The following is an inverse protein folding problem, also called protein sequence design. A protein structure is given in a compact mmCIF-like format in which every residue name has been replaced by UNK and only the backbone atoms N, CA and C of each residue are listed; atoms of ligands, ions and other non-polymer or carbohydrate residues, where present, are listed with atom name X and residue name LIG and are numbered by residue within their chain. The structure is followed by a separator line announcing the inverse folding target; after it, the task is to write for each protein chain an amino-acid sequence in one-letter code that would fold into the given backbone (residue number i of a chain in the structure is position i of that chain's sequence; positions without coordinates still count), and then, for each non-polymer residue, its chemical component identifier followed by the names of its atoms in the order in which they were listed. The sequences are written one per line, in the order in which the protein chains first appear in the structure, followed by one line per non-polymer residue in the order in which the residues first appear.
data_IF_697812239806
#
_entry.id   IF_697812239806
#
_cell.length_a   1.000
_cell.length_b   1.000
_cell.length_c   1.000
_cell.angle_alpha   90.00
_cell.angle_beta   90.00
_cell.angle_gamma   90.00
#
_symmetry.space_group_name_H-M   'P 1'
#
loop_
_entity.id
_entity.type
_entity.pdbx_description
1 polymer ?
#
# COMPACT_ATOMS: atom_id res chain seq x y z
N UNK A 1 -4.48 -26.83 17.36
CA UNK A 1 -3.69 -27.93 17.45
C UNK A 1 -2.65 -27.95 18.53
N UNK A 2 -2.96 -27.15 20.03
CA UNK A 2 -2.40 -27.37 20.98
C UNK A 2 -0.79 -27.11 20.83
N UNK A 3 -0.26 -26.01 20.32
CA UNK A 3 0.89 -25.36 19.82
C UNK A 3 1.36 -24.31 20.74
N UNK A 4 -0.40 -23.32 20.69
CA UNK A 4 -0.33 -21.97 21.62
C UNK A 4 -1.03 -22.06 22.75
N UNK A 5 -0.71 -21.50 23.95
CA UNK A 5 -1.48 -21.62 25.04
C UNK A 5 -2.21 -20.09 25.04
N UNK A 6 -3.45 -20.38 25.79
CA UNK A 6 -4.35 -19.17 26.21
C UNK A 6 -3.82 -18.27 27.13
N UNK A 7 -4.03 -17.42 27.03
CA UNK A 7 -3.04 -15.88 27.21
C UNK A 7 -4.00 -15.09 28.28
N UNK A 8 -5.67 -15.68 28.47
CA UNK A 8 -6.58 -14.75 29.11
C UNK A 8 -6.11 -14.98 30.82
N UNK A 9 -5.63 -15.94 31.34
CA UNK A 9 -5.47 -16.07 33.26
C UNK A 9 -4.24 -14.75 33.27
N UNK A 10 -3.27 -15.12 32.22
CA UNK A 10 -1.57 -14.46 32.03
C UNK A 10 -1.79 -13.18 31.73
N UNK A 11 -3.03 -12.54 31.13
CA UNK A 11 -2.97 -11.18 31.11
C UNK A 11 -3.58 -10.40 32.14
N UNK A 12 -4.93 -11.62 32.58
CA UNK A 12 -5.67 -11.00 33.95
C UNK A 12 -4.47 -10.30 34.93
N UNK A 13 -3.79 -11.32 35.42
CA UNK A 13 -2.90 -11.86 36.08
C UNK A 13 -1.67 -10.41 36.26
N UNK A 14 -0.84 -10.78 35.06
CA UNK A 14 0.66 -10.06 34.75
C UNK A 14 0.43 -8.64 33.90
N UNK A 15 -0.99 -9.05 32.58
CA UNK A 15 -0.68 -7.98 31.49
C UNK A 15 -1.81 -6.86 31.99
N UNK A 16 -2.13 -6.36 33.00
CA UNK A 16 -2.58 -5.10 32.85
C UNK A 16 -1.85 -3.73 32.04
N UNK A 17 -1.19 -3.70 32.23
CA UNK A 17 -0.74 -1.98 31.75
C UNK A 17 -1.26 -2.81 29.52
N UNK A 18 -1.25 -4.14 29.19
CA UNK A 18 -1.23 -4.81 27.51
C UNK A 18 -2.85 -4.57 27.88
N UNK A 19 -3.56 -4.75 28.60
CA UNK A 19 -5.12 -4.81 28.60
C UNK A 19 -5.67 -3.04 28.42
N UNK A 20 -4.75 -2.55 29.30
CA UNK A 20 -4.98 -1.00 29.51
C UNK A 20 -4.76 0.03 28.37
N UNK A 21 -3.28 -0.60 27.35
CA UNK A 21 -2.72 0.19 25.76
C UNK A 21 -3.86 0.61 25.23
N UNK A 22 -5.27 0.89 25.49
CA UNK A 22 -6.21 1.73 24.46
C UNK A 22 -6.65 0.85 22.87
N UNK A 23 -6.24 -0.17 22.93
CA UNK A 23 -7.04 -1.21 22.24
C UNK A 23 -8.33 -1.36 22.53
N UNK A 24 -9.26 -1.34 21.03
CA UNK A 24 -10.61 -1.41 20.75
C UNK A 24 -11.18 -2.41 21.29
N UNK A 25 -11.53 -2.92 21.58
CA UNK A 25 -13.12 -4.68 21.98
C UNK A 25 -12.78 -5.41 20.44
N UNK A 26 -12.97 -4.57 19.31
CA UNK A 26 -12.94 -5.27 18.05
C UNK A 26 -10.90 -5.80 17.57
N UNK A 27 -9.86 -5.32 18.10
CA UNK A 27 -9.04 -5.66 18.22
C UNK A 27 -8.97 -7.04 18.77
N UNK A 28 -9.23 -6.85 20.35
CA UNK A 28 -9.39 -8.02 21.33
C UNK A 28 -10.27 -9.04 20.86
N UNK A 29 -11.07 -8.70 20.22
CA UNK A 29 -12.13 -10.14 19.61
C UNK A 29 -11.81 -10.99 18.46
N UNK A 30 -10.89 -10.11 17.80
CA UNK A 30 -10.24 -9.96 16.50
C UNK A 30 -8.80 -11.66 16.68
N UNK A 31 -8.15 -11.39 17.91
CA UNK A 31 -7.57 -12.06 18.77
C UNK A 31 -7.56 -13.38 19.10
N UNK A 32 -9.00 -13.13 19.55
CA UNK A 32 -10.11 -14.71 20.04
C UNK A 32 -9.85 -16.00 19.19
N UNK A 33 -9.73 -17.33 19.39
CA UNK A 33 -9.71 -18.44 19.08
C UNK A 33 -11.26 -19.16 18.39
N UNK A 34 -11.58 -19.45 18.22
CA UNK A 34 -13.14 -19.95 18.24
C UNK A 34 -13.40 -20.45 19.52
N UNK A 35 -12.39 -20.79 20.35
CA UNK A 35 -12.85 -21.44 21.65
C UNK A 35 -13.18 -20.47 22.83
N UNK A 36 -12.99 -19.09 22.20
CA UNK A 36 -13.18 -17.48 23.12
C UNK A 36 -11.96 -17.05 23.56
N UNK A 37 -10.73 -17.97 23.04
CA UNK A 37 -9.94 -17.60 24.09
C UNK A 37 -8.67 -16.52 23.37
N UNK A 38 -7.98 -15.85 23.98
CA UNK A 38 -6.83 -15.14 23.51
C UNK A 38 -5.51 -15.52 23.60
N UNK A 39 -5.32 -16.16 22.47
CA UNK A 39 -3.73 -16.63 21.66
C UNK A 39 -2.95 -16.05 21.72
N UNK A 40 -2.83 -14.72 21.71
CA UNK A 40 -1.79 -13.45 21.27
C UNK A 40 -2.13 -12.18 21.42
N UNK A 41 -0.86 -11.03 21.15
CA UNK A 41 -1.16 -10.01 22.34
C UNK A 41 -1.08 -8.85 20.92
N UNK A 42 -1.85 -7.69 20.57
CA UNK A 42 -2.30 -6.78 19.98
C UNK A 42 -0.85 -6.15 19.72
N UNK A 43 -0.38 -6.04 18.65
CA UNK A 43 0.91 -5.47 18.06
C UNK A 43 0.53 -3.91 17.75
N UNK A 44 0.45 -2.71 17.98
CA UNK A 44 0.07 -1.45 17.64
C UNK A 44 1.52 -0.80 16.92
N UNK A 45 0.86 -0.79 15.46
CA UNK A 45 2.59 0.24 14.93
C UNK A 45 2.26 1.02 14.99
N UNK A 46 3.11 2.08 15.25
CA UNK A 46 2.61 3.78 16.46
C UNK A 46 2.57 4.64 15.10
N UNK A 47 1.74 4.41 14.11
CA UNK A 47 1.48 5.26 12.65
C UNK A 47 0.19 5.32 12.37
N UNK A 48 -0.60 5.69 12.28
CA UNK A 48 -1.65 5.96 11.96
C UNK A 48 -1.96 5.44 10.17
N UNK A 49 -2.58 3.95 10.62
CA UNK A 49 -3.25 3.17 9.29
C UNK A 49 -2.93 4.16 8.24
N UNK A 50 -4.29 5.23 8.18
CA UNK A 50 -4.84 5.78 7.47
C UNK A 50 -3.80 6.60 6.92
N UNK A 51 -2.66 6.70 6.94
CA UNK A 51 -1.25 7.88 6.51
C UNK A 51 -0.12 6.47 5.99
N UNK A 52 -0.38 4.99 5.75
CA UNK A 52 0.30 4.36 5.42
C UNK A 52 0.87 3.76 3.93
N UNK A 53 0.03 4.54 3.04
CA UNK A 53 -0.12 4.65 1.58
C UNK A 53 -0.22 6.08 0.97
N UNK A 54 1.25 6.43 0.51
CA UNK A 54 1.15 7.92 0.10
C UNK A 54 2.25 7.67 -1.05
N UNK A 55 1.99 9.10 -2.06
CA UNK A 55 3.44 9.18 -3.22
C UNK A 55 3.56 10.36 -2.72
N UNK A 56 4.73 10.21 -2.67
CA UNK A 56 5.35 11.70 -2.59
C UNK A 56 6.34 12.54 -3.96
N UNK A 57 5.46 13.98 -4.46
CA UNK A 57 6.59 14.65 -5.01
C UNK A 57 7.19 15.65 -5.01
N UNK A 58 7.88 15.63 -5.48
CA UNK A 58 9.63 16.48 -5.43
C UNK A 58 8.72 18.05 -5.73
N UNK A 59 8.19 18.81 -4.82
CA UNK A 59 7.39 20.33 -5.01
C UNK A 59 8.06 21.03 -5.93
N UNK A 60 9.55 20.99 -5.39
CA UNK A 60 10.47 22.06 -6.39
C UNK A 60 10.46 21.89 -8.26
N UNK A 61 10.78 20.26 -8.48
CA UNK A 61 10.79 19.44 -9.65
C UNK A 61 9.08 20.01 -10.15
N UNK A 62 8.12 19.91 -9.89
CA UNK A 62 6.51 20.35 -10.25
C UNK A 62 6.69 21.72 -10.31
N UNK A 63 7.02 23.11 -9.45
CA UNK A 63 6.89 24.08 -10.05
C UNK A 63 7.34 24.54 -10.67
N UNK A 64 9.00 23.53 -10.93
CA UNK A 64 9.59 24.27 -12.12
C UNK A 64 8.96 23.97 -13.74
N UNK A 65 9.06 23.09 -13.41
CA UNK A 65 7.46 22.54 -14.79
C UNK A 65 6.56 23.09 -15.07
N UNK A 66 5.96 23.92 -13.89
CA UNK A 66 4.57 24.72 -13.92
C UNK A 66 3.82 23.91 -13.19
N UNK A 67 3.94 23.01 -12.89
CA UNK A 67 2.64 22.35 -12.30
C UNK A 67 2.31 22.99 -10.55
N UNK A 68 1.46 23.34 -10.09
CA UNK A 68 1.36 24.28 -9.25
C UNK A 68 0.34 23.55 -8.32
N UNK A 69 -0.68 22.89 -8.84
CA UNK A 69 -1.38 21.74 -8.13
C UNK A 69 -1.22 20.39 -8.22
N UNK A 70 -1.54 19.20 -7.08
CA UNK A 70 -1.07 18.41 -7.66
C UNK A 70 -2.44 17.55 -7.87
N UNK A 71 -2.65 16.48 -8.32
CA UNK A 71 -4.25 15.66 -9.07
C UNK A 71 -4.80 15.12 -8.05
N UNK A 72 -5.61 15.21 -8.47
CA UNK A 72 -7.18 14.58 -8.16
C UNK A 72 -7.85 13.44 -8.37
N UNK A 73 -7.36 13.12 -10.12
CA UNK A 73 -8.20 12.11 -10.59
C UNK A 73 -6.69 11.26 -11.02
N UNK A 74 -6.73 10.46 -11.63
CA UNK A 74 -6.13 9.71 -12.40
C UNK A 74 -5.63 10.42 -14.02
N UNK A 75 -6.61 10.73 -14.67
CA UNK A 75 -5.92 11.64 -15.27
C UNK A 75 -5.42 12.95 -15.25
N UNK A 76 -5.60 13.54 -14.24
CA UNK A 76 -4.39 14.56 -14.06
C UNK A 76 -3.16 14.37 -13.52
N UNK A 77 -3.09 12.62 -12.91
CA UNK A 77 -1.75 12.54 -12.53
C UNK A 77 -1.34 11.87 -13.64
N UNK A 78 -1.59 11.34 -14.56
CA UNK A 78 -0.95 10.76 -16.12
C UNK A 78 -0.64 12.59 -16.86
N UNK A 79 -1.43 13.11 -16.37
CA UNK A 79 -1.23 14.30 -17.46
C UNK A 79 0.01 15.19 -16.62
N UNK A 80 0.43 15.22 -15.53
CA UNK A 80 1.32 15.56 -14.44
C UNK A 80 2.77 14.75 -14.89
N UNK A 81 2.50 13.35 -15.03
CA UNK A 81 3.36 12.72 -15.22
C UNK A 81 4.15 13.12 -16.62
N UNK A 82 3.70 12.91 -17.63
CA UNK A 82 3.56 13.56 -18.92
C UNK A 82 4.35 14.60 -19.08
N UNK A 83 4.02 16.44 -18.19
CA UNK A 83 4.32 17.25 -18.25
C UNK A 83 5.77 17.45 -17.67
N UNK A 84 5.83 16.63 -16.63
CA UNK A 84 7.54 16.37 -16.36
C UNK A 84 8.41 15.86 -17.08
N UNK A 85 7.90 14.73 -17.60
CA UNK A 85 8.43 14.00 -19.19
C UNK A 85 9.18 14.82 -20.08
N UNK A 86 8.04 15.65 -20.61
CA UNK A 86 8.17 16.76 -21.26
C UNK A 86 9.31 18.30 -20.77
N UNK A 87 9.26 18.04 -19.63
CA UNK A 87 10.21 18.73 -19.38
C UNK A 87 11.21 18.21 -19.33
N UNK A 88 11.71 17.86 -18.64
CA UNK A 88 12.82 17.00 -17.79
C UNK A 88 13.82 15.76 -18.95
N UNK A 89 12.91 15.19 -19.42
CA UNK A 89 13.56 14.19 -20.62
C UNK A 89 13.65 12.91 -19.93
N UNK A 90 14.72 12.59 -20.00
CA UNK A 90 15.61 11.21 -19.40
C UNK A 90 16.54 11.88 -18.23
N UNK A 91 16.71 13.00 -17.81
CA UNK A 91 16.84 13.68 -16.83
C UNK A 91 16.70 12.88 -15.22
N UNK A 92 15.78 12.63 -15.28
CA UNK A 92 14.69 12.40 -14.29
C UNK A 92 14.09 11.09 -14.53
N UNK A 93 13.52 9.93 -13.31
CA UNK A 93 12.94 9.19 -13.03
C UNK A 93 11.42 9.92 -13.40
N UNK A 94 10.51 9.67 -13.68
CA UNK A 94 9.27 10.55 -13.94
C UNK A 94 8.33 9.85 -12.36
N UNK A 95 8.36 8.51 -12.35
CA UNK A 95 7.83 7.83 -11.26
C UNK A 95 8.62 6.98 -11.41
N UNK A 96 9.38 6.68 -9.83
CA UNK A 96 9.75 5.28 -9.62
C UNK A 96 8.96 4.87 -7.76
N UNK A 97 9.25 4.05 -7.69
CA UNK A 97 8.64 3.54 -6.54
C UNK A 97 9.00 1.79 -6.69
N UNK A 98 8.50 0.79 -4.95
CA UNK A 98 8.85 -0.18 -5.19
C UNK A 98 7.45 -1.27 -5.78
N UNK A 99 7.37 -0.68 -7.10
CA UNK A 99 6.57 -1.55 -8.11
C UNK A 99 6.77 -2.94 -7.47
N UNK A 100 7.77 -3.86 -7.83
CA UNK A 100 8.04 -4.92 -7.45
C UNK A 100 8.55 -5.02 -6.08
N UNK A 101 8.08 -5.63 -4.98
CA UNK A 101 8.26 -5.75 -3.46
C UNK A 101 8.91 -7.90 -3.97
N UNK A 102 9.93 -8.10 -4.26
CA UNK A 102 10.53 -9.13 -3.81
C UNK A 102 11.10 -9.41 -2.48
N UNK A 103 10.05 -9.37 -1.21
CA UNK A 103 10.27 -9.29 0.39
C UNK A 103 10.22 -10.84 0.30
N UNK A 104 10.88 -12.02 0.96
CA UNK A 104 10.92 -13.07 1.59
C UNK A 104 9.68 -13.25 2.21
N UNK A 105 8.75 -12.56 2.67
CA UNK A 105 7.54 -12.25 3.45
C UNK A 105 6.09 -12.09 2.19
N UNK A 106 6.12 -12.57 1.10
CA UNK A 106 4.99 -12.58 0.68
C UNK A 106 4.87 -11.86 -0.30
N UNK A 107 4.87 -10.03 0.20
CA UNK A 107 4.14 -9.07 -0.97
C UNK A 107 4.85 -9.00 -2.30
N UNK A 108 3.94 -9.77 -3.23
CA UNK A 108 4.38 -9.83 -4.23
C UNK A 108 3.97 -9.18 -5.56
N UNK A 109 3.08 -7.80 -4.93
CA UNK A 109 2.64 -7.05 -5.71
C UNK A 109 2.34 -5.74 -5.13
N UNK A 110 3.21 -4.43 -5.88
CA UNK A 110 3.16 -3.12 -5.13
C UNK A 110 3.36 -2.88 -6.06
N UNK A 111 1.94 -2.55 -6.70
CA UNK A 111 1.55 -1.24 -7.29
C UNK A 111 1.03 -0.29 -6.33
N UNK A 112 1.28 1.14 -6.12
CA UNK A 112 1.24 1.73 -5.03
C UNK A 112 -0.55 1.74 -4.96
N UNK A 113 -0.88 1.46 -3.76
CA UNK A 113 -2.27 1.06 -3.23
C UNK A 113 -2.85 2.07 -3.72
N UNK A 114 -2.34 3.54 -3.76
CA UNK A 114 -2.60 4.95 -4.21
C UNK A 114 -3.22 4.46 -6.06
N UNK A 115 -2.57 3.95 -6.35
CA UNK A 115 -2.71 3.92 -7.88
C UNK A 115 -4.03 2.82 -7.71
N UNK A 116 -3.89 1.72 -7.00
CA UNK A 116 -5.33 0.72 -7.29
C UNK A 116 -5.92 1.36 -6.85
N UNK A 117 -6.19 1.92 -5.42
CA UNK A 117 -7.79 2.43 -5.22
C UNK A 117 -7.97 3.85 -6.27
N UNK A 118 -7.48 4.70 -7.49
CA UNK A 118 -7.68 4.87 -8.10
C UNK A 118 -9.19 4.47 -8.86
N UNK A 119 -8.58 3.26 -8.94
CA UNK A 119 -9.41 2.26 -9.84
C UNK A 119 -10.74 1.28 -8.85
N UNK A 120 -10.56 2.02 -7.50
CA UNK A 120 -11.91 1.70 -6.85
C UNK A 120 -11.21 0.02 -5.91
N UNK A 121 -10.08 -0.27 -6.00
CA UNK A 121 -9.65 -1.01 -6.14
C UNK A 121 -8.45 -1.23 -4.64
N UNK A 122 -8.87 -1.47 -3.53
CA UNK A 122 -7.87 -0.47 -1.82
C UNK A 122 -7.46 -1.76 -1.51
N UNK A 123 -7.62 -3.36 -1.28
CA UNK A 123 -6.87 -3.99 -0.57
C UNK A 123 -6.78 -5.57 -1.79
N UNK A 124 -6.16 -6.39 -1.41
CA UNK A 124 -5.92 -7.87 -1.84
C UNK A 124 -6.93 -8.47 -1.82
N UNK A 125 -7.65 -8.39 -1.13
CA UNK A 125 -8.84 -9.01 -0.89
C UNK A 125 -10.37 -8.18 -0.22
N UNK A 126 -11.26 -8.17 -1.27
CA UNK A 126 -11.96 -7.28 -0.73
C UNK A 126 -13.25 -8.21 -1.11
N UNK A 127 -14.56 -7.31 -0.31
CA UNK A 127 -16.31 -7.83 0.00
C UNK A 127 -16.53 -6.91 -1.31
N UNK A 128 -17.36 -7.60 -2.22
CA UNK A 128 -18.86 -7.07 -2.97
C UNK A 128 -19.68 -6.45 -2.25
N UNK A 129 -20.11 -5.62 -2.83
CA UNK A 129 -21.94 -5.07 -2.35
C UNK A 129 -23.06 -6.21 -2.04
N UNK A 130 -22.67 -7.10 -3.01
CA UNK A 130 -23.43 -8.60 -2.51
C UNK A 130 -22.81 -9.53 -1.68
N UNK A 131 -21.10 -8.93 -0.83
CA UNK A 131 -20.96 -9.84 0.34
C UNK A 131 -20.32 -11.16 -0.33
N UNK A 132 -19.96 -10.85 -1.72
CA UNK A 132 -18.92 -12.33 -1.89
C UNK A 132 -16.92 -11.36 -1.50
N UNK A 133 -16.40 -12.49 -1.54
CA UNK A 133 -14.91 -12.01 -1.58
C UNK A 133 -14.16 -12.19 -2.79
N UNK A 134 -13.66 -11.15 -3.41
CA UNK A 134 -12.91 -11.48 -4.08
C UNK A 134 -11.28 -11.10 -4.06
N UNK A 135 -10.41 -11.73 -5.14
CA UNK A 135 -9.14 -11.22 -4.87
C UNK A 135 -9.26 -10.15 -5.88
N UNK A 136 -8.14 -9.46 -5.81
CA UNK A 136 -7.96 -7.91 -6.72
C UNK A 136 -7.88 -7.89 -7.88
N UNK A 137 -7.48 -9.25 -8.75
CA UNK A 137 -7.77 -9.69 -9.91
C UNK A 137 -8.84 -10.03 -10.69
N UNK A 138 -9.66 -10.49 -9.57
CA UNK A 138 -11.54 -10.64 -10.14
C UNK A 138 -11.88 -9.27 -10.49
N UNK A 139 -11.50 -8.13 -9.77
CA UNK A 139 -12.13 -6.81 -9.49
C UNK A 139 -12.22 -6.40 -11.23
N UNK A 140 -13.36 -5.63 -11.44
CA UNK A 140 -13.54 -5.36 -12.73
C UNK A 140 -13.15 -4.49 -13.59
N UNK A 141 -12.49 -3.74 -12.71
CA UNK A 141 -11.46 -2.51 -12.79
C UNK A 141 -10.15 -3.09 -13.21
N UNK A 142 -9.57 -4.19 -12.58
CA UNK A 142 -8.16 -4.77 -12.84
C UNK A 142 -7.81 -4.73 -14.01
N UNK A 143 -8.50 -4.85 -15.31
CA UNK A 143 -7.89 -4.95 -16.73
C UNK A 143 -7.38 -3.55 -17.13
N UNK A 144 -8.43 -2.41 -16.69
CA UNK A 144 -7.88 -1.01 -16.92
C UNK A 144 -7.04 -0.28 -16.09
N UNK A 145 -6.47 -0.84 -14.81
CA UNK A 145 -5.65 -0.78 -14.00
C UNK A 145 -3.92 -1.29 -14.64
N UNK A 146 -4.58 -2.74 -15.58
CA UNK A 146 -3.41 -3.20 -15.79
C UNK A 146 -2.79 -2.31 -17.39
N UNK A 147 -3.98 -1.85 -17.79
CA UNK A 147 -3.53 -1.32 -19.20
C UNK A 147 -3.05 0.47 -18.69
N UNK A 148 -3.51 0.90 -17.44
CA UNK A 148 -2.98 1.99 -17.60
C UNK A 148 -1.35 2.25 -16.49
N UNK A 149 -0.89 0.84 -16.00
CA UNK A 149 0.12 0.77 -16.00
C UNK A 149 1.23 0.21 -17.09
N UNK A 150 0.62 -0.12 -18.07
CA UNK A 150 1.09 -1.07 -19.22
C UNK A 150 1.71 0.31 -20.03
N UNK A 151 0.72 1.61 -20.20
CA UNK A 151 0.69 2.89 -20.91
C UNK A 151 2.07 3.38 -20.02
N UNK A 152 1.82 4.11 -18.77
CA UNK A 152 2.90 4.18 -18.25
C UNK A 152 3.93 4.02 -18.25
N UNK A 153 4.06 2.83 -18.54
CA UNK A 153 5.56 1.79 -19.11
C UNK A 153 6.22 2.44 -20.22
N UNK A 154 5.07 2.22 -21.53
CA UNK A 154 5.78 2.23 -22.85
C UNK A 154 5.83 3.78 -23.31
N UNK A 155 5.23 4.86 -22.54
CA UNK A 155 5.65 6.25 -22.61
C UNK A 155 7.16 6.49 -21.49
N UNK A 156 7.57 5.91 -21.19
CA UNK A 156 8.41 6.02 -20.37
C UNK A 156 8.31 6.59 -19.19
N UNK A 157 7.10 6.84 -18.71
CA UNK A 157 6.36 7.41 -17.32
C UNK A 157 6.99 6.74 -15.91
N UNK A 158 7.35 5.25 -15.82
CA UNK A 158 7.92 4.77 -15.09
C UNK A 158 9.40 3.89 -15.15
N UNK A 159 9.76 3.89 -13.84
CA UNK A 159 11.14 3.43 -13.65
C UNK A 159 11.36 2.55 -15.22
N UNK A 160 12.50 2.49 -15.80
CA UNK A 160 12.43 1.15 -16.87
C UNK A 160 13.40 0.14 -16.21
N UNK A 161 13.35 0.09 -14.76
CA UNK A 161 14.00 -1.10 -14.07
C UNK A 161 13.20 -1.53 -12.58
N UNK A 162 11.92 -0.98 -13.37
CA UNK A 162 11.18 -0.96 -11.93
C UNK A 162 10.54 -2.84 -11.56
N UNK A 163 11.16 -3.84 -12.44
CA UNK A 163 11.10 -5.23 -12.13
C UNK A 163 11.80 -5.59 -10.98
N UNK A 164 13.02 -4.89 -11.26
CA UNK A 164 13.99 -5.45 -10.61
C UNK A 164 14.64 -4.61 -8.97
N UNK A 165 14.09 -3.55 -9.19
CA UNK A 165 14.28 -2.54 -8.06
C UNK A 165 13.85 -3.01 -6.91
N UNK A 166 14.80 -2.71 -5.79
CA UNK A 166 14.53 -3.44 -4.51
C UNK A 166 14.42 -2.00 -3.55
N UNK A 167 13.76 -2.31 -2.51
CA UNK A 167 13.95 -1.35 -1.33
C UNK A 167 15.57 -0.46 -1.21
N UNK A 168 16.66 -1.44 -1.02
CA UNK A 168 17.37 -0.74 -1.14
C UNK A 168 18.43 -0.58 -1.88
N UNK A 169 17.93 -0.42 -3.44
CA UNK A 169 18.28 0.33 -4.35
C UNK A 169 17.74 1.44 -4.46
N UNK A 170 16.36 2.41 -4.43
CA UNK A 170 15.78 3.06 -4.00
C UNK A 170 16.09 4.30 -2.86
N UNK A 171 16.56 3.22 -1.95
CA UNK A 171 17.40 4.00 -0.88
C UNK A 171 18.37 4.81 -2.06
N UNK A 172 19.63 4.37 -2.58
CA UNK A 172 20.36 4.89 -2.80
C UNK A 172 20.67 5.81 -3.94
N UNK A 173 19.23 5.33 -4.67
CA UNK A 173 18.82 6.28 -6.05
C UNK A 173 18.29 7.69 -5.71
N UNK A 174 17.26 8.29 -4.23
CA UNK A 174 16.81 8.91 -4.15
C UNK A 174 17.24 10.48 -3.09
#
# INVERSE_FOLDING_TARGET
QGALQPLDDLLEAYGQDILNSGHSEEVWDALRGQDGHIYAVPYMYPCDHEIANFMVARKDLCEAAGITEMPTTIDDFYNMLVTLKNYYGDKYIILSGPFYQASEANEAWAIPKTITAAFGIYSDWMVTDEGKVIYMTEHPNFPALVEFMSKLYKEGLIDPDWAVNTESTLSITG
#
